data_IF_781122561447
#
_entry.id   IF_781122561447
#
_cell.length_a   1.000
_cell.length_b   1.000
_cell.length_c   1.000
_cell.angle_alpha   90.00
_cell.angle_beta   90.00
_cell.angle_gamma   90.00
#
_symmetry.space_group_name_H-M   'P 1'
#
loop_
_entity.id
_entity.type
_entity.pdbx_description
1 polymer ?
#
# COMPACT_ATOMS: atom_id res chain seq x y z
N UNK A 1 -30.09 53.23 57.10
CA UNK A 1 -30.15 54.68 57.56
C UNK A 1 -30.00 55.71 56.37
N UNK A 2 -30.64 56.39 56.55
CA UNK A 2 -30.99 58.04 55.67
C UNK A 2 -30.23 57.67 54.45
N UNK A 3 -31.64 58.36 53.40
CA UNK A 3 -30.90 59.03 52.18
C UNK A 3 -30.43 60.45 52.51
N UNK A 4 -29.50 60.92 51.20
CA UNK A 4 -30.35 62.14 50.39
C UNK A 4 -29.70 62.72 48.97
N UNK A 5 -30.43 63.73 48.27
CA UNK A 5 -30.18 63.63 46.95
C UNK A 5 -29.17 64.57 46.52
N UNK A 6 -28.32 64.58 45.17
CA UNK A 6 -28.38 65.70 44.57
C UNK A 6 -27.58 65.50 43.43
N UNK A 7 -28.47 65.79 42.30
CA UNK A 7 -28.42 66.93 41.50
C UNK A 7 -27.25 68.34 40.43
N UNK A 8 -27.09 67.90 39.43
CA UNK A 8 -27.35 68.32 38.32
C UNK A 8 -25.70 69.96 38.17
N UNK A 9 -25.65 70.06 36.46
CA UNK A 9 -25.19 71.00 36.10
C UNK A 9 -23.22 71.03 35.31
N UNK A 10 -23.54 71.65 34.10
CA UNK A 10 -23.52 72.07 33.18
C UNK A 10 -22.51 72.30 32.37
N UNK A 11 -22.10 72.42 30.99
CA UNK A 11 -21.93 73.10 29.43
C UNK A 11 -20.12 72.72 29.62
N UNK A 12 -19.71 73.22 28.43
CA UNK A 12 -19.20 74.18 27.73
C UNK A 12 -17.93 73.02 26.43
N UNK A 13 -18.42 73.85 25.35
CA UNK A 13 -19.40 74.56 24.80
C UNK A 13 -18.20 74.04 22.65
N UNK A 14 -19.67 74.00 22.03
CA UNK A 14 -19.75 75.18 20.82
C UNK A 14 -18.46 74.65 19.46
N UNK A 15 -18.41 74.07 18.25
CA UNK A 15 -18.61 75.56 17.26
C UNK A 15 -18.65 74.45 16.09
N UNK A 16 -19.70 75.17 15.20
CA UNK A 16 -20.70 74.06 14.16
C UNK A 16 -19.29 74.75 12.97
N UNK A 17 -18.75 73.80 11.45
CA UNK A 17 -18.95 73.85 10.46
C UNK A 17 -19.23 73.06 9.19
N UNK A 18 -20.18 73.43 8.74
CA UNK A 18 -20.92 72.76 7.52
C UNK A 18 -19.99 72.25 6.28
N UNK A 19 -20.39 71.25 5.48
CA UNK A 19 -19.81 70.65 4.31
C UNK A 19 -19.55 71.69 3.13
N UNK A 20 -18.94 71.56 2.22
CA UNK A 20 -18.96 71.83 0.80
C UNK A 20 -18.65 70.61 -0.02
N UNK A 21 -18.93 69.90 -1.36
CA UNK A 21 -19.13 68.63 -1.74
C UNK A 21 -18.31 69.14 -2.87
N UNK A 22 -17.28 68.75 -3.62
CA UNK A 22 -16.47 68.71 -4.50
C UNK A 22 -16.35 67.07 -4.97
N UNK A 23 -16.99 66.34 -5.79
CA UNK A 23 -16.64 65.27 -6.63
C UNK A 23 -15.27 65.29 -7.36
N UNK A 24 -14.40 64.54 -7.26
CA UNK A 24 -13.59 64.22 -7.75
C UNK A 24 -13.76 62.55 -8.46
N UNK A 25 -14.13 62.45 -9.50
CA UNK A 25 -14.20 60.90 -10.12
C UNK A 25 -12.61 60.54 -10.26
N UNK A 26 -12.12 59.88 -9.47
CA UNK A 26 -11.00 59.31 -9.74
C UNK A 26 -11.30 57.40 -9.93
N UNK A 27 -10.74 57.07 -10.89
CA UNK A 27 -11.03 55.56 -11.40
C UNK A 27 -10.24 54.50 -10.20
N UNK A 28 -11.54 53.97 -9.85
CA UNK A 28 -10.78 52.94 -8.94
C UNK A 28 -9.63 51.91 -9.85
N UNK A 29 -8.39 51.70 -9.55
CA UNK A 29 -8.31 50.82 -10.01
C UNK A 29 -8.58 49.38 -10.11
N UNK A 30 -9.13 48.60 -11.26
CA UNK A 30 -9.73 46.93 -10.78
C UNK A 30 -8.62 46.52 -10.69
N UNK A 31 -8.22 46.22 -9.29
CA UNK A 31 -6.89 44.98 -9.20
C UNK A 31 -7.60 43.96 -10.26
N UNK A 32 -6.42 43.82 -11.55
CA UNK A 32 -6.20 43.00 -12.16
C UNK A 32 -6.10 41.85 -10.86
N UNK A 33 -7.26 40.64 -10.71
CA UNK A 33 -6.80 39.07 -10.39
C UNK A 33 -5.97 38.80 -11.16
N UNK A 34 -5.37 38.45 -10.70
CA UNK A 34 -4.01 37.84 -10.99
C UNK A 34 -4.60 36.38 -11.41
N UNK A 35 -4.45 35.74 -13.02
CA UNK A 35 -4.92 34.92 -13.07
C UNK A 35 -5.03 33.53 -12.08
N UNK A 36 -5.76 32.94 -11.41
CA UNK A 36 -5.64 32.15 -10.71
C UNK A 36 -5.10 30.94 -11.11
N UNK A 37 -4.95 30.69 -12.52
CA UNK A 37 -4.16 29.74 -12.96
C UNK A 37 -3.43 30.65 -14.18
N UNK A 38 -2.01 30.17 -14.31
CA UNK A 38 -0.88 30.38 -15.29
C UNK A 38 -1.30 29.67 -17.07
N UNK A 39 -1.53 28.09 -16.66
CA UNK A 39 -1.99 27.37 -17.98
C UNK A 39 -2.74 26.36 -17.66
N UNK A 40 -3.76 25.68 -18.46
CA UNK A 40 -5.19 25.08 -18.38
C UNK A 40 -4.05 23.46 -18.96
N UNK A 41 -3.95 22.35 -18.28
CA UNK A 41 -3.97 20.91 -18.43
C UNK A 41 -4.95 20.40 -18.82
N UNK A 42 -5.49 19.18 -19.72
CA UNK A 42 -6.46 18.35 -19.60
C UNK A 42 -5.59 16.97 -19.15
N UNK A 43 -6.45 16.22 -18.12
CA UNK A 43 -5.55 14.71 -17.63
C UNK A 43 -6.13 13.99 -19.00
N UNK A 44 -5.12 13.55 -19.78
CA UNK A 44 -5.49 12.30 -20.64
C UNK A 44 -5.17 11.26 -20.08
N UNK A 45 -5.71 10.06 -20.69
CA UNK A 45 -5.50 8.27 -19.88
C UNK A 45 -3.65 8.37 -20.22
N UNK A 46 -3.39 7.49 -19.01
CA UNK A 46 -2.28 7.52 -18.80
C UNK A 46 -1.42 8.78 -17.82
N UNK A 47 -2.34 9.57 -17.68
CA UNK A 47 -1.15 11.01 -16.93
C UNK A 47 -1.17 10.72 -15.51
N UNK A 48 -0.33 10.95 -15.00
CA UNK A 48 -0.09 11.25 -13.41
C UNK A 48 0.21 12.58 -13.23
N UNK A 49 0.13 13.21 -11.94
CA UNK A 49 0.65 14.44 -11.85
C UNK A 49 1.87 14.88 -11.85
N UNK A 50 2.63 13.71 -11.07
CA UNK A 50 4.08 13.99 -11.63
C UNK A 50 3.98 13.76 -12.72
N UNK A 51 4.04 13.13 -14.07
CA UNK A 51 4.61 12.58 -15.14
C UNK A 51 4.03 14.45 -15.96
N UNK A 52 2.46 14.70 -15.69
CA UNK A 52 2.38 16.53 -15.80
C UNK A 52 3.52 17.20 -15.20
N UNK A 53 3.51 17.32 -14.41
CA UNK A 53 4.36 18.17 -13.40
C UNK A 53 6.08 18.16 -14.23
N UNK A 54 6.59 16.75 -14.29
CA UNK A 54 7.37 16.58 -15.88
C UNK A 54 7.48 17.04 -16.84
N UNK A 55 6.24 16.71 -17.37
CA UNK A 55 6.33 17.66 -18.77
C UNK A 55 6.07 18.73 -19.11
N UNK A 56 5.08 20.17 -18.20
CA UNK A 56 4.91 20.49 -17.89
C UNK A 56 5.73 21.69 -17.60
N UNK A 57 6.50 21.15 -16.44
CA UNK A 57 7.50 21.95 -15.42
C UNK A 57 8.45 21.53 -15.01
N UNK A 58 9.17 20.60 -15.77
CA UNK A 58 10.37 20.16 -16.04
C UNK A 58 11.16 19.49 -15.08
N UNK A 59 10.03 19.32 -14.20
CA UNK A 59 10.15 18.75 -12.66
C UNK A 59 8.91 17.58 -12.28
N UNK A 60 9.16 16.16 -12.21
CA UNK A 60 8.45 15.24 -11.76
C UNK A 60 7.80 15.16 -10.13
N UNK A 61 8.90 16.09 -9.46
CA UNK A 61 8.26 16.57 -8.14
C UNK A 61 7.94 17.83 -7.53
N UNK A 62 7.71 18.58 -8.71
CA UNK A 62 6.72 19.51 -8.79
C UNK A 62 5.49 19.64 -8.83
N UNK A 63 4.97 18.15 -8.80
CA UNK A 63 3.51 17.90 -9.00
C UNK A 63 2.50 18.64 -7.48
N UNK A 64 3.08 18.75 -6.50
CA UNK A 64 2.50 19.55 -5.72
C UNK A 64 1.84 21.14 -5.36
N UNK A 65 2.62 21.76 -6.46
CA UNK A 65 2.00 23.09 -6.72
C UNK A 65 0.79 23.19 -7.78
N UNK A 66 1.27 21.95 -8.70
CA UNK A 66 0.03 21.64 -9.39
C UNK A 66 -1.26 21.44 -8.69
N UNK A 67 -1.05 20.45 -7.89
CA UNK A 67 -2.11 20.34 -6.74
C UNK A 67 -2.93 21.67 -6.09
N UNK A 68 -1.86 21.80 -5.11
CA UNK A 68 -1.91 23.71 -4.87
C UNK A 68 -2.40 24.57 -5.65
N UNK A 69 -2.48 24.58 -7.05
CA UNK A 69 -2.56 25.93 -8.11
C UNK A 69 -4.16 25.01 -8.58
N UNK A 70 -4.51 24.17 -8.69
CA UNK A 70 -5.59 23.33 -9.49
C UNK A 70 -6.65 23.60 -8.35
N UNK A 71 -6.40 23.39 -6.68
CA UNK A 71 -7.20 23.33 -5.91
C UNK A 71 -7.77 24.85 -5.44
N UNK A 72 -6.95 25.78 -5.52
CA UNK A 72 -6.91 27.30 -5.82
C UNK A 72 -7.81 27.66 -6.52
N UNK A 73 -8.10 27.40 -8.09
CA UNK A 73 -8.45 27.48 -9.10
C UNK A 73 -10.26 27.38 -8.88
N UNK A 74 -10.37 25.45 -8.26
CA UNK A 74 -11.57 25.19 -7.93
C UNK A 74 -12.01 25.61 -7.11
N UNK A 75 -11.63 26.59 -5.94
CA UNK A 75 -12.37 27.28 -5.08
C UNK A 75 -13.38 28.43 -5.74
N UNK A 76 -12.36 28.86 -6.92
CA UNK A 76 -13.96 29.95 -7.54
C UNK A 76 -13.82 29.64 -8.95
N UNK A 77 -13.78 28.51 -9.64
CA UNK A 77 -14.25 28.12 -10.70
C UNK A 77 -14.14 26.29 -10.74
N UNK A 78 -15.39 26.24 -11.04
CA UNK A 78 -15.72 24.79 -10.93
C UNK A 78 -15.48 24.18 -11.98
N UNK A 79 -14.94 24.68 -12.87
CA UNK A 79 -14.27 24.11 -13.99
C UNK A 79 -12.94 23.30 -13.79
N UNK A 80 -12.22 23.92 -13.07
CA UNK A 80 -11.22 22.59 -12.63
C UNK A 80 -11.57 21.73 -11.30
N UNK A 81 -10.31 21.07 -11.43
CA UNK A 81 -10.81 19.70 -10.04
C UNK A 81 -10.53 19.89 -8.53
N UNK A 82 -11.22 19.52 -8.07
CA UNK A 82 -11.03 19.46 -6.83
C UNK A 82 -9.87 18.00 -6.38
N UNK A 83 -9.10 18.25 -6.26
CA UNK A 83 -7.78 17.15 -6.23
C UNK A 83 -7.81 16.73 -4.12
N UNK A 84 -8.84 16.18 -3.62
CA UNK A 84 -8.33 15.89 -2.92
C UNK A 84 -7.48 14.73 -2.71
N UNK A 85 -6.93 13.99 -3.28
CA UNK A 85 -6.05 12.97 -3.33
C UNK A 85 -5.50 12.91 -4.67
N UNK A 86 -3.85 13.38 -4.43
CA UNK A 86 -2.90 13.97 -5.38
C UNK A 86 -2.83 11.91 -6.59
N UNK A 87 -2.45 11.27 -5.61
CA UNK A 87 -2.50 9.79 -6.63
C UNK A 87 -3.48 9.59 -7.22
N UNK A 88 -5.20 10.39 -7.12
CA UNK A 88 -6.08 10.19 -8.33
C UNK A 88 -6.22 11.57 -9.29
N UNK A 89 -6.58 11.54 -10.53
CA UNK A 89 -6.45 12.13 -10.99
C UNK A 89 -7.37 11.20 -12.13
N UNK A 90 -8.49 12.30 -12.50
CA UNK A 90 -9.46 11.50 -13.53
C UNK A 90 -9.01 11.78 -15.49
N UNK A 91 -9.42 11.15 -16.41
CA UNK A 91 -9.36 11.89 -17.84
C UNK A 91 -10.28 12.57 -17.64
N UNK A 92 -10.00 13.78 -18.36
CA UNK A 92 -10.60 15.15 -18.59
C UNK A 92 -10.91 15.86 -17.96
N UNK A 93 -10.31 15.72 -15.86
CA UNK A 93 -9.99 16.67 -15.51
C UNK A 93 -9.37 17.96 -16.01
N UNK A 94 -9.71 19.08 -15.41
CA UNK A 94 -9.08 19.93 -15.96
C UNK A 94 -7.98 20.90 -14.90
N UNK A 95 -6.97 20.77 -14.83
CA UNK A 95 -5.91 21.69 -14.15
C UNK A 95 -5.24 22.11 -14.35
N UNK A 96 -4.81 23.33 -12.94
CA UNK A 96 -4.11 24.82 -13.36
C UNK A 96 -2.36 24.42 -12.77
N UNK A 97 -1.57 25.16 -13.92
CA UNK A 97 -0.54 24.94 -13.81
C UNK A 97 -0.28 26.25 -12.97
N UNK A 98 0.81 26.05 -11.93
CA UNK A 98 1.58 27.57 -11.21
C UNK A 98 2.37 28.55 -11.94
N UNK A 99 2.02 29.67 -12.06
CA UNK A 99 2.46 30.78 -12.85
C UNK A 99 4.93 30.26 -12.40
N UNK A 100 5.30 30.45 -13.07
CA UNK A 100 7.00 31.12 -12.62
C UNK A 100 7.09 32.02 -11.73
N UNK A 101 7.16 31.29 -10.48
CA UNK A 101 7.35 32.73 -9.56
C UNK A 101 6.90 32.66 -8.15
N UNK A 102 6.04 31.36 -7.86
CA UNK A 102 5.59 31.24 -6.43
C UNK A 102 6.56 30.37 -5.43
N UNK A 103 7.15 31.06 -4.41
CA UNK A 103 7.78 29.88 -3.50
C UNK A 103 6.66 29.01 -2.41
N UNK A 104 7.64 28.05 -2.37
CA UNK A 104 6.80 27.06 -1.34
C UNK A 104 6.48 27.81 -0.20
N UNK A 105 5.14 27.99 0.16
CA UNK A 105 4.90 27.97 1.81
C UNK A 105 5.03 27.16 2.54
N UNK A 106 5.49 26.73 3.41
CA UNK A 106 5.66 26.17 4.36
C UNK A 106 4.25 26.58 5.58
N UNK A 107 3.22 25.54 6.12
CA UNK A 107 2.05 26.14 6.84
C UNK A 107 2.52 26.91 8.49
N UNK A 108 2.40 28.06 7.84
CA UNK A 108 1.90 29.03 9.47
C UNK A 108 0.72 28.82 10.06
N UNK A 109 0.86 28.46 11.69
CA UNK A 109 -0.96 28.40 12.00
C UNK A 109 -0.84 30.18 12.35
N UNK A 110 -2.51 30.12 12.10
CA UNK A 110 -3.19 31.09 12.64
C UNK A 110 -4.36 31.22 13.27
N UNK A 111 -4.50 31.72 13.97
CA UNK A 111 -5.73 32.01 14.95
C UNK A 111 -7.60 31.71 15.06
N UNK A 112 -7.97 31.05 15.91
CA UNK A 112 -9.62 31.02 15.67
C UNK A 112 -10.32 32.11 15.96
N UNK A 113 -11.15 31.90 15.30
CA UNK A 113 -12.38 33.07 15.14
C UNK A 113 -14.01 32.33 15.43
N UNK A 114 -14.39 32.80 16.53
CA UNK A 114 -15.88 31.91 17.31
C UNK A 114 -16.89 32.01 16.08
N UNK A 115 -17.95 30.97 15.93
CA UNK A 115 -18.94 30.63 15.16
C UNK A 115 -20.19 31.32 15.00
N UNK A 116 -20.49 31.59 13.84
CA UNK A 116 -21.76 31.85 13.91
C UNK A 116 -22.55 30.78 13.29
N UNK A 117 -23.99 30.38 13.99
CA UNK A 117 -24.43 28.36 13.99
C UNK A 117 -25.35 28.24 12.67
N UNK A 118 -25.21 26.78 12.25
CA UNK A 118 -24.78 26.41 10.84
C UNK A 118 -25.76 25.03 11.54
N UNK A 119 -26.25 24.15 10.80
CA UNK A 119 -27.05 23.00 11.67
C UNK A 119 -26.64 21.47 11.70
N UNK A 120 -26.48 21.12 12.46
CA UNK A 120 -25.66 19.83 12.96
C UNK A 120 -25.40 18.71 11.79
N UNK A 121 -24.11 19.29 11.20
CA UNK A 121 -23.07 18.06 10.43
C UNK A 121 -23.05 17.01 11.60
N UNK A 122 -23.14 15.83 11.36
CA UNK A 122 -22.51 14.92 12.50
C UNK A 122 -20.89 15.13 12.17
N UNK A 123 -20.42 14.69 13.06
CA UNK A 123 -19.02 15.23 12.90
C UNK A 123 -18.72 13.71 12.20
N UNK A 124 -17.69 13.88 11.06
CA UNK A 124 -16.70 12.67 10.59
C UNK A 124 -15.99 12.29 11.85
N UNK A 125 -16.07 10.93 12.37
CA UNK A 125 -15.02 10.55 13.51
C UNK A 125 -13.59 11.07 13.73
N UNK A 126 -13.10 12.24 14.11
CA UNK A 126 -11.43 12.03 14.71
C UNK A 126 -10.86 10.86 14.49
N UNK A 127 -9.70 10.44 14.09
CA UNK A 127 -9.24 8.73 13.49
C UNK A 127 -8.38 9.25 15.05
N UNK A 128 -8.95 7.75 16.08
CA UNK A 128 -8.54 7.45 17.16
C UNK A 128 -7.31 6.87 16.86
N UNK A 129 -6.24 6.74 17.45
CA UNK A 129 -5.22 6.08 17.39
C UNK A 129 -5.67 4.60 18.25
N UNK A 130 -6.92 3.78 18.44
CA UNK A 130 -7.47 3.47 19.63
C UNK A 130 -7.27 1.98 18.79
N UNK A 131 -6.48 1.58 17.51
CA UNK A 131 -6.48 0.17 16.95
C UNK A 131 -5.82 -0.84 18.07
N UNK A 132 -6.39 -1.51 18.67
CA UNK A 132 -6.42 -2.24 19.36
C UNK A 132 -6.21 -3.70 18.66
N UNK A 133 -4.61 -4.11 18.94
CA UNK A 133 -4.41 -5.54 17.80
C UNK A 133 -5.35 -7.10 18.65
N UNK A 134 -5.94 -7.31 17.93
CA UNK A 134 -6.64 -8.66 18.40
C UNK A 134 -5.50 -9.68 17.68
N UNK A 135 -5.05 -10.14 19.02
CA UNK A 135 -4.01 -11.26 18.60
C UNK A 135 -4.36 -12.59 18.30
N UNK A 136 -5.88 -13.14 18.64
CA UNK A 136 -6.69 -13.93 18.42
C UNK A 136 -6.82 -13.83 16.53
N UNK A 137 -6.94 -13.02 16.52
CA UNK A 137 -7.41 -12.73 14.69
C UNK A 137 -5.97 -12.89 14.22
N UNK A 138 -4.50 -12.67 14.41
CA UNK A 138 -3.41 -13.12 14.10
C UNK A 138 -2.89 -14.39 14.13
N UNK A 139 -3.84 -15.65 15.03
CA UNK A 139 -3.46 -16.54 15.02
C UNK A 139 -3.40 -17.65 13.54
N UNK A 140 -2.71 -18.82 12.94
CA UNK A 140 -2.95 -19.37 12.45
C UNK A 140 -4.17 -20.31 12.06
N UNK A 141 -5.01 -20.89 13.74
CA UNK A 141 -5.90 -21.33 14.19
C UNK A 141 -6.71 -20.53 13.61
N UNK A 142 -6.98 -19.41 13.48
CA UNK A 142 -7.91 -18.19 13.08
C UNK A 142 -7.98 -18.12 11.51
N UNK A 143 -7.16 -17.97 11.16
CA UNK A 143 -6.72 -18.15 9.67
C UNK A 143 -7.25 -19.15 8.83
N UNK A 144 -7.23 -20.61 9.75
CA UNK A 144 -7.58 -21.59 9.07
C UNK A 144 -9.23 -21.49 9.68
N UNK A 145 -9.72 -21.18 10.49
CA UNK A 145 -11.34 -20.99 10.85
C UNK A 145 -11.76 -20.10 9.76
N UNK A 146 -11.53 -19.31 8.61
CA UNK A 146 -12.18 -18.73 7.68
C UNK A 146 -12.08 -19.81 6.23
N UNK A 147 -12.97 -19.30 6.19
CA UNK A 147 -13.54 -19.26 4.49
C UNK A 147 -12.86 -18.57 3.33
N UNK A 148 -12.28 -19.25 2.73
CA UNK A 148 -11.99 -18.22 1.06
C UNK A 148 -12.79 -18.80 -0.15
N UNK A 149 -13.94 -17.96 -0.01
CA UNK A 149 -14.69 -18.59 -1.40
C UNK A 149 -14.29 -18.09 -3.00
N UNK A 150 -13.42 -17.31 -3.07
CA UNK A 150 -12.80 -16.49 -3.89
C UNK A 150 -14.20 -15.60 -4.63
N UNK A 151 -13.80 -14.59 -5.74
CA UNK A 151 -14.86 -13.93 -6.25
C UNK A 151 -14.56 -13.77 -7.75
N UNK A 152 -15.58 -13.41 -8.43
CA UNK A 152 -15.48 -12.98 -9.83
C UNK A 152 -14.28 -12.07 -9.71
N UNK A 153 -13.09 -12.77 -10.90
CA UNK A 153 -12.00 -11.75 -11.19
C UNK A 153 -12.43 -10.62 -11.76
N UNK A 154 -12.33 -9.60 -12.00
CA UNK A 154 -12.76 -8.37 -13.04
C UNK A 154 -11.99 -7.42 -13.56
N UNK A 155 -11.33 -7.68 -14.80
CA UNK A 155 -11.00 -6.65 -15.57
C UNK A 155 -11.04 -5.25 -15.39
N UNK A 156 -10.06 -4.36 -14.92
CA UNK A 156 -9.85 -2.84 -14.85
C UNK A 156 -9.64 -2.72 -15.54
N UNK A 157 -8.21 -2.86 -16.07
CA UNK A 157 -7.59 -2.47 -17.11
C UNK A 157 -7.02 -3.29 -17.77
N UNK A 158 -6.94 -3.28 -19.67
CA UNK A 158 -5.77 -3.62 -19.80
C UNK A 158 -4.63 -3.07 -20.66
N UNK A 159 -3.46 -3.59 -20.43
CA UNK A 159 -2.06 -2.89 -20.23
C UNK A 159 -1.27 -3.74 -21.51
N UNK A 160 -0.24 -2.84 -22.57
CA UNK A 160 0.54 -3.07 -23.31
C UNK A 160 0.96 -4.99 -22.95
N UNK A 161 0.72 -5.90 -23.70
CA UNK A 161 1.00 -7.10 -23.52
C UNK A 161 2.79 -7.38 -23.59
N UNK A 162 2.79 -8.52 -22.81
CA UNK A 162 4.45 -8.98 -22.78
C UNK A 162 4.92 -9.83 -23.95
N UNK A 163 6.08 -10.24 -24.27
CA UNK A 163 5.95 -11.01 -25.21
C UNK A 163 5.62 -12.09 -25.49
N UNK A 164 5.09 -13.10 -24.89
CA UNK A 164 4.25 -14.16 -24.78
C UNK A 164 3.06 -14.08 -23.96
N UNK A 165 2.10 -13.08 -23.38
CA UNK A 165 1.57 -12.75 -22.20
C UNK A 165 0.76 -11.94 -22.27
N UNK A 166 -0.32 -11.84 -22.34
CA UNK A 166 -0.77 -10.85 -21.31
C UNK A 166 -1.07 -10.19 -20.44
N UNK A 167 -1.32 -8.64 -20.30
CA UNK A 167 -1.46 -8.26 -18.96
C UNK A 167 -2.55 -7.30 -18.58
N UNK A 168 -3.03 -7.34 -17.33
CA UNK A 168 -4.37 -6.69 -16.97
C UNK A 168 -4.14 -6.01 -15.22
N UNK A 169 -4.87 -4.85 -15.11
CA UNK A 169 -4.85 -4.77 -13.81
C UNK A 169 -6.22 -5.50 -13.27
N UNK A 170 -6.45 -6.18 -12.47
CA UNK A 170 -7.93 -6.73 -12.12
C UNK A 170 -8.08 -6.83 -11.03
N UNK A 171 -9.46 -6.99 -10.80
CA UNK A 171 -9.99 -6.72 -8.96
C UNK A 171 -10.56 -7.58 -8.99
N UNK A 172 -10.66 -8.19 -7.37
CA UNK A 172 -11.33 -9.09 -6.61
C UNK A 172 -11.69 -9.18 -5.33
N UNK A 173 -12.74 -9.50 -4.39
CA UNK A 173 -13.24 -9.11 -3.17
C UNK A 173 -12.40 -9.79 -2.15
N UNK A 174 -12.30 -9.13 -0.91
CA UNK A 174 -11.27 -9.89 0.26
C UNK A 174 -12.04 -9.27 1.27
N UNK A 175 -12.65 -9.62 2.64
CA UNK A 175 -13.24 -8.98 3.35
C UNK A 175 -14.61 -8.01 2.97
N UNK A 176 -15.15 -8.15 2.15
CA UNK A 176 -15.80 -7.35 1.59
C UNK A 176 -15.35 -6.11 0.93
N UNK A 177 -14.09 -5.52 0.29
CA UNK A 177 -13.35 -4.94 0.26
C UNK A 177 -13.06 -5.39 -1.23
N UNK A 178 -12.84 -4.08 -2.30
CA UNK A 178 -12.22 -4.31 -3.38
C UNK A 178 -11.13 -4.65 -3.35
N UNK A 179 -10.13 -5.37 -4.05
CA UNK A 179 -8.55 -5.82 -3.82
C UNK A 179 -8.12 -5.73 -5.57
N UNK A 180 -7.19 -4.78 -5.85
CA UNK A 180 -6.56 -4.83 -6.90
C UNK A 180 -5.44 -5.58 -7.23
N UNK A 181 -4.59 -6.17 -8.59
CA UNK A 181 -3.70 -6.82 -8.69
C UNK A 181 -3.38 -7.07 -9.98
N UNK A 182 -2.04 -7.40 -10.33
CA UNK A 182 -1.45 -7.48 -11.53
C UNK A 182 -2.08 -9.02 -11.90
N UNK A 183 -2.36 -9.31 -12.55
CA UNK A 183 -2.68 -10.42 -13.41
C UNK A 183 -1.93 -10.32 -14.77
N UNK A 184 -1.09 -11.17 -14.70
CA UNK A 184 -0.83 -11.88 -16.32
C UNK A 184 -0.60 -13.02 -16.73
N UNK A 185 -1.59 -13.50 -18.22
CA UNK A 185 -2.19 -14.94 -18.33
C UNK A 185 -1.25 -14.94 -19.73
N UNK A 186 -0.17 -16.10 -20.10
CA UNK A 186 0.34 -16.95 -20.81
C UNK A 186 -0.50 -16.82 -22.34
N UNK A 187 0.00 -16.33 -23.45
CA UNK A 187 0.09 -16.64 -24.65
C UNK A 187 -0.33 -17.82 -25.65
N UNK A 188 -1.28 -18.15 -26.44
CA UNK A 188 -1.02 -19.35 -26.84
C UNK A 188 -2.75 -20.25 -26.40
N UNK A 189 -2.24 -21.59 -27.09
CA UNK A 189 -3.57 -22.54 -26.65
C UNK A 189 -3.76 -22.98 -25.23
N UNK A 190 -4.56 -22.91 -24.24
CA UNK A 190 -4.59 -23.34 -23.24
C UNK A 190 -3.85 -24.39 -22.52
N UNK A 191 -3.53 -25.02 -21.91
CA UNK A 191 -3.89 -26.75 -21.62
C UNK A 191 -5.20 -27.60 -21.41
N UNK A 192 -5.32 -29.07 -21.69
CA UNK A 192 -6.47 -28.95 -21.66
C UNK A 192 -7.17 -29.06 -19.52
N UNK A 193 -6.14 -29.09 -18.92
CA UNK A 193 -6.23 -28.92 -17.55
C UNK A 193 -6.29 -27.62 -17.33
N UNK A 194 -5.90 -26.66 -17.86
CA UNK A 194 -5.54 -25.22 -17.55
C UNK A 194 -4.21 -24.94 -17.43
N UNK A 195 -3.72 -23.31 -16.89
CA UNK A 195 -2.33 -22.98 -17.13
C UNK A 195 -2.52 -23.42 -15.51
N UNK A 196 -0.56 -23.77 -15.14
CA UNK A 196 -0.74 -23.38 -13.37
C UNK A 196 -0.48 -22.11 -13.36
N UNK A 197 -0.76 -21.43 -12.10
CA UNK A 197 -0.39 -20.38 -11.59
C UNK A 197 0.17 -19.98 -10.99
N UNK A 198 0.80 -19.10 -10.59
CA UNK A 198 1.65 -19.06 -9.18
C UNK A 198 1.20 -17.10 -8.04
N UNK A 199 0.64 -16.99 -7.19
CA UNK A 199 0.60 -16.03 -7.03
C UNK A 199 1.83 -15.28 -6.11
N UNK A 200 1.86 -14.40 -6.51
CA UNK A 200 2.75 -13.28 -6.30
C UNK A 200 3.24 -12.38 -5.46
N UNK A 201 3.36 -12.94 -4.26
CA UNK A 201 3.48 -12.07 -2.86
C UNK A 201 4.32 -11.02 -2.84
N UNK A 202 4.18 -10.08 -2.97
CA UNK A 202 5.56 -8.86 -3.22
C UNK A 202 5.83 -8.38 -1.76
N UNK A 203 6.64 -7.80 -1.35
CA UNK A 203 7.31 -7.19 -0.65
C UNK A 203 6.70 -5.88 -0.09
N UNK A 204 7.06 -5.22 1.22
CA UNK A 204 6.23 -4.16 1.73
C UNK A 204 6.80 -3.17 0.69
N UNK A 205 6.22 -2.28 0.26
CA UNK A 205 6.27 -1.00 -0.45
C UNK A 205 5.28 0.07 0.34
N UNK A 206 5.89 1.20 0.46
CA UNK A 206 4.65 2.14 1.05
C UNK A 206 3.02 2.66 0.63
N UNK A 207 2.30 2.01 1.30
CA UNK A 207 1.15 2.54 0.07
C UNK A 207 0.96 3.46 -0.70
N UNK A 208 1.53 4.83 -0.38
CA UNK A 208 1.95 6.14 -0.75
C UNK A 208 2.55 5.88 -2.39
N UNK A 209 3.43 5.10 -2.45
CA UNK A 209 4.17 4.85 -3.67
C UNK A 209 3.76 3.42 -4.32
N UNK A 210 3.21 2.89 -3.57
CA UNK A 210 2.75 1.79 -4.55
C UNK A 210 2.06 1.61 -5.96
N UNK A 211 2.73 0.94 -6.42
CA UNK A 211 1.72 0.77 -7.37
C UNK A 211 1.85 -0.48 -8.68
N UNK A 212 0.29 -1.05 -9.26
CA UNK A 212 0.30 -2.42 -9.05
C UNK A 212 1.04 -2.89 -10.72
N UNK A 213 1.73 -2.20 -11.33
CA UNK A 213 2.23 -1.96 -12.89
C UNK A 213 3.70 -1.83 -12.68
N UNK A 214 3.89 -1.30 -11.27
CA UNK A 214 5.32 -1.31 -11.09
C UNK A 214 5.79 -1.79 -10.07
N UNK A 215 7.37 -1.95 -9.73
CA UNK A 215 8.44 -3.05 -9.57
C UNK A 215 8.38 -4.70 -9.67
N UNK A 216 9.00 -5.37 -9.64
CA UNK A 216 9.01 -6.97 -9.78
C UNK A 216 8.22 -7.03 -11.10
N UNK A 217 8.61 -5.74 -12.21
CA UNK A 217 8.09 -6.31 -13.84
C UNK A 217 8.88 -7.79 -14.27
N UNK A 218 10.77 -7.48 -13.88
CA UNK A 218 11.53 -8.48 -14.92
C UNK A 218 10.91 -10.30 -13.91
N UNK A 219 10.50 -10.07 -12.82
CA UNK A 219 9.83 -11.45 -11.91
C UNK A 219 8.79 -12.11 -12.57
N UNK A 220 7.75 -11.05 -12.65
CA UNK A 220 6.50 -11.08 -13.27
C UNK A 220 6.55 -11.96 -14.79
N UNK A 221 7.20 -10.97 -15.53
CA UNK A 221 7.92 -11.35 -16.76
C UNK A 221 8.54 -12.89 -17.01
N UNK A 222 9.77 -12.93 -15.73
CA UNK A 222 10.30 -14.48 -15.89
C UNK A 222 8.93 -15.57 -15.71
N UNK A 223 8.40 -15.44 -14.36
CA UNK A 223 7.76 -16.38 -14.88
C UNK A 223 6.37 -16.92 -15.82
N UNK A 224 5.65 -15.26 -16.48
CA UNK A 224 4.43 -15.43 -17.04
C UNK A 224 5.21 -15.42 -18.86
N UNK A 225 6.83 -15.41 -18.85
CA UNK A 225 7.26 -16.31 -20.27
C UNK A 225 7.32 -18.12 -20.30
N UNK A 226 7.18 -18.05 -19.02
CA UNK A 226 7.72 -19.71 -18.94
C UNK A 226 5.82 -20.39 -18.67
N UNK A 227 5.36 -19.87 -19.10
CA UNK A 227 3.69 -20.40 -18.98
C UNK A 227 2.82 -20.31 -17.82
N UNK A 228 3.27 -19.67 -17.20
CA UNK A 228 2.24 -19.56 -15.82
C UNK A 228 2.06 -18.51 -16.03
N UNK A 229 0.08 -18.81 -15.22
CA UNK A 229 -0.49 -17.17 -14.94
C UNK A 229 0.17 -16.99 -13.52
N UNK A 230 0.16 -15.56 -13.55
CA UNK A 230 0.89 -14.52 -12.52
C UNK A 230 0.10 -13.62 -11.91
N UNK A 231 -0.79 -13.64 -10.54
CA UNK A 231 -1.02 -12.47 -9.91
C UNK A 231 -0.53 -12.03 -8.94
N UNK A 232 -0.13 -10.51 -8.64
CA UNK A 232 0.43 -10.34 -7.98
C UNK A 232 -0.77 -9.35 -7.26
N UNK A 233 -1.48 -9.74 -6.31
CA UNK A 233 -1.90 -8.69 -5.60
C UNK A 233 -1.91 -7.63 -4.82
N UNK A 234 -2.41 -6.25 -4.32
CA UNK A 234 -1.66 -5.51 -3.89
C UNK A 234 -1.75 -5.38 -2.79
N UNK A 235 -2.67 -6.09 -1.80
CA UNK A 235 -3.21 -5.90 -0.69
C UNK A 235 -4.16 -4.56 -0.32
N UNK A 236 -4.89 -4.69 0.48
CA UNK A 236 -5.54 -3.86 1.28
C UNK A 236 -4.81 -2.31 1.49
N UNK A 237 -5.16 -1.51 0.99
CA UNK A 237 -5.14 -0.12 1.28
C UNK A 237 -3.56 0.54 0.37
N UNK A 238 -3.30 -0.57 -0.61
CA UNK A 238 -1.80 0.01 -1.04
C UNK A 238 -2.28 0.03 -3.00
N UNK A 239 -1.95 0.91 -3.65
CA UNK A 239 -2.48 1.39 -4.79
C UNK A 239 -4.18 1.86 -4.98
N UNK A 240 -4.63 0.91 -5.73
CA UNK A 240 -6.46 1.75 -6.04
C UNK A 240 -6.79 0.58 -5.09
N UNK A 241 -6.72 -0.27 -3.96
CA UNK A 241 -7.27 -1.74 -3.59
C UNK A 241 -7.88 -0.70 -2.17
N UNK A 242 -9.20 -0.80 -2.08
CA UNK A 242 -9.62 -0.56 -0.82
C UNK A 242 -9.53 -1.28 0.43
N UNK A 243 -9.96 -0.17 1.55
CA UNK A 243 -8.98 -0.95 2.84
C UNK A 243 -8.17 0.04 3.35
N UNK A 244 -7.71 -0.07 5.04
CA UNK A 244 -6.51 0.74 5.44
C UNK A 244 -5.12 -0.38 5.51
N UNK A 245 -3.98 0.36 5.01
CA UNK A 245 -2.76 -0.63 5.38
C UNK A 245 -2.22 -0.20 6.20
N UNK A 246 -1.90 -1.38 7.55
CA UNK A 246 -1.73 -1.66 8.45
C UNK A 246 -0.18 -2.34 8.67
N UNK A 247 -0.26 -3.66 8.95
CA UNK A 247 1.09 -4.42 9.25
C UNK A 247 0.57 -6.01 8.93
N UNK A 248 1.36 -6.68 7.88
CA UNK A 248 1.58 -7.82 7.86
C UNK A 248 1.61 -8.81 9.11
N UNK A 249 2.41 -8.50 9.77
CA UNK A 249 3.11 -9.07 11.11
C UNK A 249 1.77 -8.80 12.13
N UNK A 250 1.29 -7.98 12.18
CA UNK A 250 0.03 -7.42 13.39
C UNK A 250 -1.02 -7.55 12.95
N UNK A 251 -1.34 -7.75 11.84
CA UNK A 251 -2.95 -8.31 11.49
C UNK A 251 -2.67 -9.55 10.15
N UNK A 252 -3.81 -10.12 9.99
CA UNK A 252 -4.40 -11.08 9.75
C UNK A 252 -4.53 -10.96 8.09
N UNK A 253 -4.73 -9.20 7.85
CA UNK A 253 -5.48 -8.94 6.95
C UNK A 253 -4.91 -8.82 5.81
N UNK A 254 -3.43 -9.01 5.40
CA UNK A 254 -3.07 -9.45 3.82
C UNK A 254 -3.01 -10.63 3.73
N UNK A 255 -2.73 -11.89 5.02
CA UNK A 255 -2.62 -13.30 3.97
C UNK A 255 -4.06 -13.74 4.05
N UNK A 256 -5.33 -13.12 4.56
CA UNK A 256 -7.03 -12.64 4.25
C UNK A 256 -6.81 -12.75 2.97
N UNK A 257 -6.37 -11.21 2.30
CA UNK A 257 -6.22 -10.68 1.12
C UNK A 257 -5.10 -11.87 0.11
N UNK A 258 -4.69 -12.58 0.13
CA UNK A 258 -3.26 -13.42 -0.72
C UNK A 258 -4.66 -14.92 -0.57
N UNK A 259 -5.19 -15.05 0.33
CA UNK A 259 -6.39 -16.05 0.65
C UNK A 259 -6.77 -16.41 -0.71
N UNK A 260 -7.80 -14.93 -0.54
CA UNK A 260 -9.05 -14.90 -1.08
C UNK A 260 -8.59 -14.62 -2.76
N UNK A 261 -7.59 -14.46 -3.36
CA UNK A 261 -7.06 -14.09 -4.38
C UNK A 261 -6.87 -15.20 -5.18
N UNK A 262 -5.90 -16.28 -3.68
CA UNK A 262 -5.78 -17.77 -4.24
C UNK A 262 -6.88 -18.69 -4.86
N UNK A 263 -7.74 -18.02 -4.08
CA UNK A 263 -9.53 -18.31 -4.21
C UNK A 263 -9.94 -18.18 -5.32
N UNK A 264 -9.81 -17.13 -5.96
CA UNK A 264 -10.29 -16.56 -7.00
C UNK A 264 -9.65 -16.84 -8.35
N UNK A 265 -8.45 -16.64 -8.14
CA UNK A 265 -7.50 -17.56 -9.07
C UNK A 265 -8.06 -19.08 -9.52
N UNK A 266 -8.32 -19.59 -8.95
CA UNK A 266 -8.25 -21.06 -8.93
C UNK A 266 -9.88 -21.53 -9.67
N UNK A 267 -10.31 -20.29 -9.64
CA UNK A 267 -12.16 -20.29 -10.18
C UNK A 267 -12.08 -19.90 -12.00
N UNK A 268 -10.77 -19.49 -12.37
CA UNK A 268 -10.32 -19.08 -13.79
C UNK A 268 -10.46 -20.01 -14.96
N UNK A 269 -11.49 -20.15 -15.69
CA UNK A 269 -11.46 -21.57 -16.61
C UNK A 269 -9.98 -21.98 -17.43
N UNK A 270 -9.32 -20.57 -17.58
CA UNK A 270 -8.38 -21.12 -18.20
C UNK A 270 -6.63 -21.58 -17.30
N UNK A 271 -7.20 -21.40 -15.82
CA UNK A 271 -5.86 -21.81 -14.64
C UNK A 271 -6.26 -23.28 -14.22
N UNK A 272 -5.73 -24.61 -13.98
CA UNK A 272 -5.60 -25.46 -13.49
C UNK A 272 -5.77 -25.31 -11.85
N UNK A 273 -6.73 -25.38 -11.12
CA UNK A 273 -6.83 -25.59 -9.75
C UNK A 273 -6.00 -26.25 -9.19
N UNK A 274 -5.51 -27.78 -9.56
CA UNK A 274 -4.31 -28.21 -8.22
C UNK A 274 -3.36 -27.81 -8.71
N UNK A 275 -2.80 -27.00 -9.97
CA UNK A 275 -1.46 -26.49 -9.93
C UNK A 275 -1.64 -25.10 -9.74
N UNK A 276 -1.54 -24.76 -8.34
CA UNK A 276 -1.22 -23.51 -8.08
C UNK A 276 0.23 -23.25 -7.32
N UNK A 277 1.19 -22.60 -7.21
CA UNK A 277 2.22 -22.08 -6.17
C UNK A 277 2.14 -20.56 -5.78
N UNK A 278 2.92 -20.40 -4.56
CA UNK A 278 3.53 -19.10 -4.78
C UNK A 278 4.70 -18.48 -4.73
N UNK A 279 4.46 -17.57 -4.87
CA UNK A 279 6.22 -16.76 -4.67
C UNK A 279 5.99 -15.81 -4.24
N UNK A 280 6.98 -15.69 -3.25
CA UNK A 280 6.99 -14.59 -2.23
C UNK A 280 8.63 -13.63 -1.96
N UNK A 281 8.77 -12.32 -2.03
CA UNK A 281 9.73 -11.31 -1.48
C UNK A 281 9.92 -11.05 -0.34
N UNK A 282 10.72 -11.05 0.48
CA UNK A 282 10.87 -10.19 1.94
C UNK A 282 9.75 -10.32 2.59
N UNK A 283 9.09 -9.54 3.21
CA UNK A 283 7.35 -9.63 3.71
C UNK A 283 6.57 -10.47 2.64
N UNK A 284 6.49 -10.65 1.93
CA UNK A 284 5.58 -11.85 0.94
C UNK A 284 6.17 -12.77 1.20
N UNK A 285 7.59 -13.13 1.93
CA UNK A 285 8.25 -14.60 1.80
C UNK A 285 7.04 -14.75 3.29
N UNK A 286 6.96 -14.31 4.28
CA UNK A 286 6.01 -14.19 5.76
C UNK A 286 4.88 -14.98 5.06
N UNK A 287 3.94 -13.80 4.14
CA UNK A 287 2.58 -14.53 3.49
C UNK A 287 2.53 -15.73 3.07
N UNK A 288 3.86 -16.03 2.42
CA UNK A 288 3.62 -17.27 1.80
C UNK A 288 3.83 -18.63 2.54
N UNK A 289 4.52 -18.61 3.66
CA UNK A 289 4.76 -19.68 4.87
C UNK A 289 3.16 -19.35 5.37
N UNK A 290 2.69 -18.38 5.70
CA UNK A 290 0.97 -18.19 6.33
C UNK A 290 0.55 -19.01 5.56
N UNK A 291 0.27 -18.46 4.42
CA UNK A 291 -0.93 -19.57 3.03
C UNK A 291 -0.51 -20.83 3.17
N UNK A 292 0.70 -21.50 2.58
CA UNK A 292 1.00 -22.80 3.05
C UNK A 292 1.02 -23.49 4.21
N UNK A 293 0.62 -22.92 5.45
CA UNK A 293 0.11 -23.69 6.53
C UNK A 293 -1.31 -23.25 6.98
N UNK A 294 -1.68 -22.51 5.75
CA UNK A 294 -3.01 -22.25 6.12
C UNK A 294 -4.07 -23.20 5.12
N UNK A 295 -3.18 -23.06 3.48
CA UNK A 295 -4.55 -24.11 2.65
C UNK A 295 -3.37 -24.65 2.07
N UNK A 296 -3.71 -25.93 2.50
CA UNK A 296 -3.15 -27.78 1.89
C UNK A 296 -3.11 -27.64 0.34
N UNK A 297 -4.03 -26.79 -0.17
CA UNK A 297 -4.10 -26.74 -1.99
C UNK A 297 -2.79 -26.01 -2.86
N UNK A 298 -2.31 -25.62 -1.93
CA UNK A 298 -0.82 -24.85 -2.68
C UNK A 298 0.21 -25.98 -2.10
N UNK A 299 1.26 -26.22 -3.86
CA UNK A 299 1.50 -27.22 -3.98
C UNK A 299 2.87 -26.85 -3.87
N UNK A 300 3.52 -25.84 -3.88
CA UNK A 300 5.15 -25.38 -3.57
C UNK A 300 4.84 -23.70 -3.58
N UNK A 301 5.99 -23.65 -2.62
CA UNK A 301 6.50 -22.06 -2.51
C UNK A 301 7.58 -21.56 -2.75
N UNK A 302 7.88 -20.34 -3.12
CA UNK A 302 9.46 -20.08 -3.64
C UNK A 302 9.43 -18.32 -3.25
N UNK A 303 10.62 -18.22 -2.12
CA UNK A 303 10.75 -17.41 -1.00
C UNK A 303 11.91 -16.94 -1.67
N UNK A 304 12.28 -15.26 -1.83
CA UNK A 304 13.44 -14.61 -1.85
C UNK A 304 13.27 -13.53 -0.78
N UNK A 305 14.47 -13.54 0.07
CA UNK A 305 15.24 -12.50 1.29
C UNK A 305 13.67 -12.59 1.96
N UNK A 306 12.55 -13.70 2.92
CA UNK A 306 11.79 -13.27 2.95
C UNK A 306 12.02 -13.24 4.85
N UNK A 307 10.93 -12.80 4.98
CA UNK A 307 10.90 -12.50 6.70
C UNK A 307 10.53 -13.46 7.09
N UNK A 308 11.05 -14.71 7.25
CA UNK A 308 10.26 -15.84 7.65
C UNK A 308 10.66 -16.62 9.26
N UNK A 309 11.36 -16.11 9.92
CA UNK A 309 11.20 -16.37 11.19
C UNK A 309 10.23 -16.84 11.94
N UNK A 310 10.47 -17.38 13.45
CA UNK A 310 9.70 -16.99 14.78
C UNK A 310 9.26 -15.34 14.93
N UNK A 311 8.26 -15.39 15.37
CA UNK A 311 8.00 -14.27 15.83
C UNK A 311 8.85 -13.56 17.16
N UNK A 312 9.38 -14.48 18.09
CA UNK A 312 10.37 -14.32 19.08
C UNK A 312 11.78 -13.52 18.06
N UNK A 313 12.03 -14.55 17.37
CA UNK A 313 13.06 -14.64 16.21
C UNK A 313 13.48 -13.13 15.61
N UNK A 314 11.98 -12.39 15.10
CA UNK A 314 11.60 -11.11 14.51
C UNK A 314 11.67 -9.94 15.20
N UNK A 315 11.42 -10.58 16.62
CA UNK A 315 11.41 -9.68 17.33
C UNK A 315 12.53 -9.24 18.29
N UNK A 316 13.81 -9.99 18.41
CA UNK A 316 14.65 -10.27 18.80
C UNK A 316 16.08 -9.68 17.91
N UNK A 317 15.70 -10.04 16.64
CA UNK A 317 16.85 -10.74 15.65
C UNK A 317 16.92 -9.78 14.31
N UNK A 318 15.77 -8.84 14.33
CA UNK A 318 15.13 -8.16 13.50
C UNK A 318 15.29 -6.34 13.85
N UNK A 319 16.50 -6.33 13.89
CA UNK A 319 16.86 -4.78 14.75
C UNK A 319 16.62 -3.70 14.01
N UNK A 320 16.17 -2.41 14.52
CA UNK A 320 16.52 -1.32 14.08
C UNK A 320 17.35 -0.97 12.59
N UNK A 321 18.49 -1.21 12.30
CA UNK A 321 19.31 -1.21 11.31
C UNK A 321 18.71 -2.50 9.83
N UNK A 322 17.92 -2.85 10.81
CA UNK A 322 17.20 -3.98 8.94
C UNK A 322 15.68 -3.08 8.66
N UNK A 323 15.59 -2.25 9.29
CA UNK A 323 14.13 -1.45 9.23
C UNK A 323 14.02 -0.19 8.70
N UNK A 324 13.85 -0.12 7.03
CA UNK A 324 14.09 0.97 6.37
C UNK A 324 13.09 2.26 7.34
N UNK A 325 13.43 3.48 7.50
CA UNK A 325 12.81 4.83 7.75
C UNK A 325 11.25 5.18 7.30
N UNK A 326 11.36 4.28 5.91
CA UNK A 326 9.71 4.54 5.52
C UNK A 326 8.95 4.19 5.51
N UNK A 327 8.57 2.71 6.84
CA UNK A 327 7.88 2.72 7.42
C UNK A 327 7.13 2.97 8.07
N UNK A 328 5.58 3.05 8.13
CA UNK A 328 4.59 3.95 8.82
C UNK A 328 5.06 3.63 10.71
N UNK A 329 4.45 4.43 11.42
CA UNK A 329 4.72 4.12 12.83
C UNK A 329 4.69 3.46 13.19
N UNK A 330 2.94 3.56 13.09
CA UNK A 330 1.97 2.22 13.47
C UNK A 330 2.56 0.88 12.98
N UNK A 331 2.84 0.70 11.74
CA UNK A 331 3.52 -0.81 10.97
C UNK A 331 5.05 -0.88 11.80
N UNK A 332 5.60 0.00 12.44
CA UNK A 332 6.59 -0.09 13.58
C UNK A 332 6.00 -0.49 15.39
N UNK A 333 4.61 -0.33 15.64
CA UNK A 333 4.18 -0.57 17.21
C UNK A 333 3.67 -1.67 17.01
N UNK A 334 3.45 -2.67 16.16
CA UNK A 334 3.12 -4.35 16.14
C UNK A 334 3.88 -4.92 17.22
N UNK A 335 4.98 -4.50 17.19
CA UNK A 335 5.77 -5.83 18.23
C UNK A 335 5.49 -4.96 19.51
N UNK A 336 5.34 -3.62 20.20
CA UNK A 336 5.28 -3.18 21.29
C UNK A 336 3.87 -3.54 21.51
N UNK A 337 2.88 -3.23 20.80
CA UNK A 337 1.68 -3.12 21.28
C UNK A 337 1.02 -4.75 21.55
N UNK A 338 1.68 -5.78 20.33
CA UNK A 338 1.79 -7.35 21.05
C UNK A 338 2.00 -7.68 22.35
N UNK A 339 3.33 -7.13 22.70
CA UNK A 339 3.90 -7.45 23.80
C UNK A 339 3.39 -6.43 24.83
N UNK A 340 2.82 -5.55 25.07
CA UNK A 340 1.83 -4.78 25.78
C UNK A 340 0.73 -5.65 26.31
N UNK A 341 0.05 -5.73 24.60
CA UNK A 341 -1.15 -7.04 24.91
C UNK A 341 -0.99 -8.60 25.79
N UNK A 342 -0.24 -9.04 25.63
CA UNK A 342 -0.04 -10.24 25.25
C UNK A 342 1.58 -10.89 25.89
N UNK A 343 2.09 -9.99 26.61
CA UNK A 343 3.70 -10.26 27.12
C UNK A 343 4.54 -10.40 26.01
N UNK A 344 5.78 -10.38 26.90
CA UNK A 344 6.57 -10.84 25.47
C UNK A 344 6.77 -12.12 25.55
N UNK A 345 7.81 -13.07 24.05
CA UNK A 345 8.21 -13.80 23.71
C UNK A 345 8.45 -14.75 24.96
N UNK A 346 9.15 -14.55 26.54
CA UNK A 346 9.44 -15.31 27.27
C UNK A 346 8.14 -15.59 28.19
N UNK A 347 7.59 -14.44 28.39
CA UNK A 347 6.01 -14.48 29.44
C UNK A 347 4.86 -15.28 29.00
N UNK A 348 5.19 -15.58 27.34
CA UNK A 348 3.49 -16.08 26.44
C UNK A 348 4.04 -16.76 25.52
N UNK A 349 4.96 -17.43 25.67
CA UNK A 349 5.50 -18.25 24.43
C UNK A 349 4.11 -18.87 23.82
N UNK A 350 3.53 -19.21 24.38
CA UNK A 350 1.80 -20.48 23.62
C UNK A 350 0.76 -19.56 22.52
N UNK A 351 1.18 -18.04 23.45
CA UNK A 351 0.93 -17.09 22.23
C UNK A 351 1.44 -17.24 21.33
N UNK A 352 2.93 -16.75 21.06
CA UNK A 352 3.53 -16.22 20.38
C UNK A 352 3.85 -17.44 19.28
N UNK A 353 3.64 -18.55 19.98
CA UNK A 353 3.54 -20.26 19.11
C UNK A 353 2.44 -19.73 18.06
N UNK A 354 1.25 -19.54 18.56
CA UNK A 354 0.35 -19.93 17.64
C UNK A 354 -0.06 -18.59 16.65
N UNK A 355 0.76 -17.59 16.53
CA UNK A 355 1.17 -16.56 15.59
C UNK A 355 1.82 -16.69 14.47
N UNK A 356 2.88 -17.93 14.95
CA UNK A 356 4.19 -17.77 14.21
C UNK A 356 4.09 -19.63 13.19
N UNK A 357 3.85 -18.98 12.21
CA UNK A 357 3.81 -19.93 11.37
C UNK A 357 4.56 -21.52 11.12
N UNK A 358 5.77 -20.92 11.89
CA UNK A 358 6.82 -21.25 11.91
C UNK A 358 6.49 -22.22 13.16
N UNK A 359 5.55 -22.81 13.63
CA UNK A 359 5.55 -23.90 14.78
C UNK A 359 3.76 -24.26 14.12
N UNK A 360 4.10 -24.44 12.54
CA UNK A 360 2.86 -25.03 11.78
C UNK A 360 3.48 -25.73 10.58
N UNK A 361 4.68 -25.89 10.92
CA UNK A 361 5.68 -26.66 9.29
C UNK A 361 5.44 -27.79 9.36
N UNK A 362 4.64 -28.37 10.27
CA UNK A 362 4.39 -30.07 10.21
C UNK A 362 2.99 -30.38 9.43
N UNK A 363 2.79 -28.89 9.34
CA UNK A 363 1.27 -28.72 8.33
C UNK A 363 1.61 -28.41 7.04
N UNK A 364 2.68 -28.04 6.57
CA UNK A 364 3.47 -27.29 5.41
C UNK A 364 2.77 -27.87 3.87
N UNK A 365 1.91 -27.00 3.20
CA UNK A 365 1.01 -27.93 2.41
C UNK A 365 2.44 -28.60 0.93
N UNK A 366 3.37 -28.21 0.92
CA UNK A 366 3.97 -28.26 -0.47
C UNK A 366 5.95 -27.96 0.31
N UNK A 367 6.63 -28.49 -0.57
CA UNK A 367 7.75 -28.02 -0.64
C UNK A 367 8.46 -26.54 -0.95
N UNK A 368 9.26 -26.10 -0.05
CA UNK A 368 9.96 -24.68 0.02
C UNK A 368 10.89 -24.29 -1.17
N UNK A 369 11.80 -23.69 -1.91
CA UNK A 369 12.86 -22.99 -1.96
C UNK A 369 13.14 -21.84 -1.83
N UNK A 370 14.13 -21.61 -0.78
CA UNK A 370 14.60 -20.74 -0.28
C UNK A 370 16.02 -19.87 -1.00
N UNK A 371 15.60 -18.68 -1.34
CA UNK A 371 17.18 -17.95 -1.81
C UNK A 371 17.13 -16.05 -0.57
N UNK A 372 18.69 -16.08 -0.62
CA UNK A 372 19.05 -15.11 -0.03
C UNK A 372 20.40 -14.61 -0.38
N UNK A 373 20.45 -13.18 -0.30
CA UNK A 373 21.79 -12.66 -0.17
C UNK A 373 22.71 -12.54 0.54
N UNK A 374 23.98 -12.77 1.25
CA UNK A 374 24.68 -12.87 2.17
C UNK A 374 24.96 -11.04 2.77
N UNK A 375 25.05 -10.34 1.73
CA UNK A 375 25.12 -8.67 2.22
C UNK A 375 23.81 -8.29 2.03
N UNK A 376 22.43 -8.71 1.86
CA UNK A 376 20.73 -8.55 2.68
C UNK A 376 21.10 -7.93 3.82
N UNK A 377 21.12 -6.19 3.65
CA UNK A 377 20.88 -5.28 4.92
C UNK A 377 19.16 -5.13 5.19
N UNK A 378 18.61 -5.26 4.78
CA UNK A 378 16.89 -5.57 5.05
C UNK A 378 16.10 -6.48 5.68
N UNK A 379 16.99 -7.95 5.35
CA UNK A 379 16.09 -9.19 6.05
C UNK A 379 17.63 -9.99 6.64
N UNK A 380 17.90 -10.22 7.93
CA UNK A 380 18.87 -10.97 8.17
C UNK A 380 18.90 -12.50 7.16
N UNK A 381 20.25 -13.16 6.44
CA UNK A 381 19.89 -14.37 6.13
C UNK A 381 19.80 -15.05 7.23
N UNK A 382 20.15 -15.07 8.45
CA UNK A 382 19.34 -16.06 9.48
C UNK A 382 18.33 -16.38 9.53
N UNK A 383 17.26 -15.64 8.75
CA UNK A 383 15.93 -16.42 8.67
C UNK A 383 15.66 -17.22 8.06
N UNK A 384 16.07 -17.14 6.70
CA UNK A 384 16.30 -18.42 5.64
C UNK A 384 16.53 -19.63 6.43
N UNK A 385 18.02 -19.07 6.84
CA UNK A 385 18.92 -20.32 7.22
C UNK A 385 17.87 -21.12 8.44
N UNK A 386 17.39 -20.29 9.60
CA UNK A 386 16.18 -21.07 10.43
C UNK A 386 15.02 -21.87 10.20
N UNK A 387 14.07 -21.10 9.00
CA UNK A 387 13.21 -21.75 8.19
C UNK A 387 13.75 -23.31 7.50
N UNK A 388 15.03 -23.30 7.08
CA UNK A 388 15.58 -24.00 6.57
C UNK A 388 15.94 -25.51 7.37
N UNK A 389 16.13 -24.80 8.84
CA UNK A 389 16.55 -26.35 9.91
C UNK A 389 15.30 -26.52 10.59
N UNK A 390 14.28 -25.76 10.55
CA UNK A 390 13.09 -26.19 11.23
C UNK A 390 12.19 -26.62 10.43
N UNK A 391 12.05 -26.68 8.42
CA UNK A 391 11.68 -27.40 7.81
C UNK A 391 12.20 -28.68 7.85
N UNK A 392 13.46 -28.89 7.64
CA UNK A 392 14.55 -30.21 7.33
C UNK A 392 13.93 -31.20 9.14
N UNK A 393 13.87 -30.54 10.46
CA UNK A 393 13.27 -30.89 11.81
C UNK A 393 12.25 -31.58 11.54
N UNK A 394 11.34 -30.87 10.69
CA UNK A 394 9.76 -31.69 10.78
C UNK A 394 10.14 -32.31 9.44
N UNK A 395 10.96 -33.25 9.20
CA UNK A 395 11.02 -33.68 7.81
C UNK A 395 10.55 -33.30 6.79
N UNK A 396 10.44 -32.16 6.38
CA UNK A 396 9.36 -31.47 5.48
C UNK A 396 11.12 -31.35 4.15
N UNK A 397 10.51 -30.54 2.83
CA UNK A 397 11.54 -30.62 1.64
C UNK A 397 11.54 -29.22 1.48
N UNK A 398 12.95 -29.24 1.87
CA UNK A 398 13.42 -27.64 1.58
C UNK A 398 14.50 -27.35 0.60
N UNK A 399 14.92 -26.80 -0.04
CA UNK A 399 15.98 -26.01 -1.01
C UNK A 399 16.35 -24.60 -0.46
N UNK A 400 17.98 -24.38 -0.47
CA UNK A 400 18.18 -23.22 0.50
C UNK A 400 19.36 -22.99 -0.71
N UNK A 401 19.23 -21.81 -1.22
CA UNK A 401 20.28 -21.14 -2.09
C UNK A 401 20.87 -19.63 -1.13
N UNK A 402 22.33 -19.88 -0.92
CA UNK A 402 23.19 -18.76 -0.51
C UNK A 402 23.56 -17.78 -1.59
N UNK A 403 23.45 -16.45 -1.53
CA UNK A 403 24.23 -15.87 -2.63
C UNK A 403 25.38 -14.85 -2.08
N UNK A 404 26.42 -15.16 -2.28
CA UNK A 404 27.82 -14.40 -1.95
C UNK A 404 27.93 -12.66 -2.24
N UNK A 405 27.96 -12.30 -1.06
CA UNK A 405 28.14 -10.45 -1.58
C UNK A 405 26.75 -10.15 -2.15
N UNK A 406 25.51 -10.36 -2.46
CA UNK A 406 24.68 -10.41 -2.96
C UNK A 406 23.31 -9.53 -2.03
N UNK A 407 22.34 -8.59 -2.66
CA UNK A 407 21.97 -7.81 -1.70
C UNK A 407 20.16 -8.34 -1.72
N UNK A 408 19.27 -7.90 -1.37
CA UNK A 408 18.26 -7.81 -0.78
C UNK A 408 17.32 -8.53 -1.88
N UNK A 409 17.12 -7.67 -3.61
CA UNK A 409 16.95 -8.35 -4.42
C UNK A 409 17.60 -9.36 -5.22
N UNK A 410 18.77 -9.69 -5.08
CA UNK A 410 19.75 -10.79 -5.21
C UNK A 410 20.35 -10.08 -6.52
N UNK A 411 20.64 -9.05 -6.91
CA UNK A 411 20.75 -7.81 -8.23
C UNK A 411 21.83 -8.61 -9.38
N UNK A 412 22.90 -9.28 -8.23
CA UNK A 412 24.12 -9.67 -9.03
C UNK A 412 23.37 -11.03 -9.33
N UNK A 413 23.12 -11.64 -9.10
CA UNK A 413 22.41 -13.61 -8.73
C UNK A 413 20.98 -13.57 -9.18
N UNK A 414 20.34 -12.87 -9.98
CA UNK A 414 18.82 -12.32 -10.28
C UNK A 414 18.42 -13.24 -11.06
N UNK A 415 19.51 -13.42 -12.21
CA UNK A 415 19.20 -14.83 -13.43
C UNK A 415 19.35 -15.80 -13.30
N UNK A 416 20.02 -16.57 -11.88
CA UNK A 416 20.07 -17.93 -11.92
C UNK A 416 19.54 -17.82 -10.63
N UNK A 417 19.18 -17.04 -9.92
CA UNK A 417 18.07 -16.94 -9.05
C UNK A 417 16.32 -17.40 -9.97
N UNK A 418 16.33 -16.74 -10.18
CA UNK A 418 15.29 -16.58 -11.38
C UNK A 418 14.88 -18.24 -12.09
N UNK A 419 16.24 -18.46 -12.75
CA UNK A 419 16.05 -19.83 -13.61
C UNK A 419 16.02 -20.75 -12.57
N UNK A 420 16.41 -20.86 -11.13
CA UNK A 420 15.89 -21.99 -10.32
C UNK A 420 14.75 -22.13 -10.03
N UNK A 421 14.51 -20.61 -9.19
CA UNK A 421 12.91 -20.45 -9.18
C UNK A 421 11.83 -21.19 -10.19
N UNK A 422 12.14 -20.43 -11.32
CA UNK A 422 11.03 -21.44 -12.47
C UNK A 422 11.58 -23.30 -12.38
N UNK A 423 12.58 -23.75 -12.60
CA UNK A 423 13.17 -25.37 -12.58
C UNK A 423 12.70 -25.48 -11.43
N UNK A 424 12.27 -25.00 -10.24
CA UNK A 424 11.62 -25.55 -9.04
C UNK A 424 9.78 -25.39 -9.01
N UNK A 425 9.24 -24.24 -10.02
CA UNK A 425 7.78 -24.51 -9.71
C UNK A 425 7.76 -25.62 -11.36
N UNK A 426 8.36 -25.57 -12.06
CA UNK A 426 8.52 -26.57 -12.98
C UNK A 426 8.24 -28.02 -12.44
N UNK A 427 8.90 -28.81 -11.68
CA UNK A 427 9.31 -29.72 -11.05
C UNK A 427 7.99 -30.12 -10.55
N UNK A 428 7.05 -29.06 -9.35
CA UNK A 428 5.93 -29.18 -8.94
C UNK A 428 4.71 -29.18 -9.24
N UNK A 429 4.49 -28.22 -10.73
CA UNK A 429 3.31 -27.65 -11.40
C UNK A 429 3.27 -28.31 -12.92
N UNK A 430 4.03 -28.85 -13.37
CA UNK A 430 4.22 -29.26 -14.74
C UNK A 430 4.28 -30.78 -15.30
#
# INVERSE_FOLDING_TARGET
>A
MKRLLQTQRLFCSVLVAVFALVLVSTPRPVAAQSPVCAADVLVQSGDTLSAIAARELGNLNAYPQIVAATNAAAAVDSRYAAIDNPARINVGWRLCLPGAGTPAATPATAPASAPASAPSATPAPEATDDFVFDGDRLTIDYLRSLEFPGSELVIQETLAPGVNYARYVAAYQSDGLTILGLLTVPNGDTPAAGWPAIIFNHGYIPPEVYRTTERYVAYQDGFARNGYVTFKPDYRGHGFSQGEAFSAYGTPDYAVDVLNATATIKQLDYVDPARIGMWGHSMGGYLTVRAMVTDPEIKVGVIWAGVVASYPDIIERWTRSYVPSTIPTGARRWRQQLQDTYGTPAENPTFWASVSANSYLDDLSGPIQLHHGTADDSVPILFSQLLRDEIEAVGGTVDFYSYAGDDHNLSQQFNTAMSRSIAYFDQYLK
#
